data_IF_304114469016
#
_entry.id   IF_304114469016
#
_cell.length_a   1.000
_cell.length_b   1.000
_cell.length_c   1.000
_cell.angle_alpha   90.00
_cell.angle_beta   90.00
_cell.angle_gamma   90.00
#
_symmetry.space_group_name_H-M   'P 1'
#
loop_
_entity.id
_entity.type
_entity.pdbx_description
1 polymer ?
#
# COMPACT_ATOMS: atom_id res chain seq x y z
N UNK A 1 -3.03 20.56 2.79
CA UNK A 1 -1.83 20.42 2.09
C UNK A 1 -1.02 20.12 2.39
N UNK A 2 -0.47 20.56 3.99
CA UNK A 2 0.88 20.47 4.62
C UNK A 2 0.98 19.33 5.21
N UNK A 3 -0.30 18.93 5.50
CA UNK A 3 -0.82 17.51 6.44
C UNK A 3 0.08 16.48 5.05
N UNK A 4 -0.88 16.36 3.80
CA UNK A 4 -0.10 15.71 3.40
C UNK A 4 1.58 15.48 2.72
N UNK A 5 1.81 16.98 2.74
CA UNK A 5 3.55 16.67 2.47
C UNK A 5 4.30 15.02 4.13
N UNK A 6 3.64 15.65 5.00
CA UNK A 6 4.19 14.87 6.01
C UNK A 6 3.66 13.83 6.22
N UNK A 7 2.38 13.25 5.70
CA UNK A 7 2.12 11.68 5.43
C UNK A 7 2.67 10.92 3.84
N UNK A 8 3.64 11.83 3.34
CA UNK A 8 4.20 11.35 2.19
C UNK A 8 5.65 10.60 2.70
N UNK A 9 5.95 11.51 3.96
CA UNK A 9 7.21 11.04 4.00
C UNK A 9 6.83 9.68 4.35
N UNK A 10 6.57 9.70 5.74
CA UNK A 10 6.11 8.12 6.13
C UNK A 10 5.76 7.21 5.54
N UNK A 11 4.78 7.49 4.43
CA UNK A 11 4.13 6.42 3.61
C UNK A 11 4.86 6.19 2.66
N UNK A 12 5.79 6.78 2.18
CA UNK A 12 7.22 6.29 1.45
C UNK A 12 7.83 5.56 2.50
N UNK A 13 8.05 5.43 3.55
CA UNK A 13 8.90 4.43 4.49
C UNK A 13 8.54 3.32 4.66
N UNK A 14 6.62 3.33 4.22
CA UNK A 14 6.06 2.19 4.74
C UNK A 14 5.63 1.52 4.03
N UNK A 15 5.58 2.37 2.97
CA UNK A 15 5.00 1.06 1.46
C UNK A 15 5.85 1.23 0.03
N UNK A 16 6.49 0.41 0.10
CA UNK A 16 7.59 0.19 -1.37
C UNK A 16 6.50 -0.11 -2.67
N UNK A 17 7.17 0.67 -3.78
CA UNK A 17 6.37 0.17 -5.19
C UNK A 17 6.30 -1.70 -5.53
N UNK A 18 5.41 -2.10 -5.80
CA UNK A 18 4.85 -3.30 -5.90
C UNK A 18 4.34 -4.00 -4.74
N UNK A 19 4.13 -3.20 -3.47
CA UNK A 19 3.84 -3.66 -2.33
C UNK A 19 2.05 -3.81 -2.37
N UNK A 20 1.34 -5.10 -2.60
CA UNK A 20 -0.13 -4.78 -2.23
C UNK A 20 -0.99 -4.10 -0.94
N UNK A 21 -1.71 -3.81 -1.22
CA UNK A 21 -2.42 -2.69 -0.50
C UNK A 21 -3.72 -2.60 -0.41
N UNK A 22 -4.85 -2.79 0.87
CA UNK A 22 -5.92 -2.66 0.98
C UNK A 22 -6.31 -1.50 1.86
N UNK A 23 -7.08 -0.32 1.17
CA UNK A 23 -7.65 0.69 1.78
C UNK A 23 -8.83 0.92 1.86
N UNK A 24 -9.52 0.74 2.75
CA UNK A 24 -11.65 0.75 2.38
C UNK A 24 -11.53 -0.54 0.98
N UNK A 25 -12.30 0.20 0.34
CA UNK A 25 -12.85 -0.27 -1.31
C UNK A 25 -11.33 -0.76 -2.29
N UNK A 26 -10.39 -0.11 -1.94
CA UNK A 26 -9.58 0.24 -2.79
C UNK A 26 -8.48 -0.76 -2.95
N UNK A 27 -8.20 -2.38 -3.32
CA UNK A 27 -7.44 -3.14 -3.73
C UNK A 27 -6.27 -2.69 -4.68
N UNK A 28 -4.99 -2.65 -4.82
CA UNK A 28 -4.26 -2.92 -5.72
C UNK A 28 -2.59 -2.57 -5.04
N UNK A 29 -1.69 -2.29 -5.83
CA UNK A 29 -0.92 -2.76 -5.71
C UNK A 29 0.16 -0.69 -5.68
N UNK A 30 0.74 -0.87 -4.56
CA UNK A 30 1.63 0.40 -5.15
C UNK A 30 2.54 0.98 -6.14
N UNK A 31 2.27 1.56 -6.82
CA UNK A 31 3.34 2.09 -8.58
C UNK A 31 4.27 2.70 -7.43
N UNK A 32 3.69 4.06 -6.64
CA UNK A 32 4.85 5.15 -6.20
C UNK A 32 4.47 6.05 -5.47
N UNK A 33 5.10 6.84 -4.32
CA UNK A 33 4.85 7.52 -3.63
C UNK A 33 4.96 9.08 -3.66
N UNK A 34 4.54 9.75 -3.94
CA UNK A 34 4.37 11.27 -4.47
C UNK A 34 4.73 12.35 -3.42
N UNK A 35 4.73 13.34 -3.40
CA UNK A 35 4.97 14.42 -2.02
C UNK A 35 3.33 14.35 -1.63
N UNK A 36 2.37 14.58 -2.27
CA UNK A 36 0.87 14.55 -1.58
C UNK A 36 0.26 13.48 -1.86
N UNK A 37 0.70 12.57 -2.66
CA UNK A 37 -0.15 11.73 -3.31
C UNK A 37 0.89 10.48 -3.67
N UNK A 38 0.22 9.06 -3.47
CA UNK A 38 0.45 7.91 -4.05
C UNK A 38 -0.46 7.25 -4.93
N UNK A 39 0.44 6.95 -6.30
CA UNK A 39 -0.17 5.92 -7.20
C UNK A 39 -0.23 4.69 -6.63
N UNK A 40 -1.48 4.05 -7.16
CA UNK A 40 -1.55 2.79 -6.83
C UNK A 40 -2.69 2.14 -8.23
N UNK A 41 -1.92 1.11 -8.62
CA UNK A 41 -2.78 0.20 -10.12
C UNK A 41 -3.37 -0.49 -9.30
N UNK A 42 -4.74 -1.06 -9.86
CA UNK A 42 -5.63 -1.89 -9.30
C UNK A 42 -6.25 -2.71 -10.86
N UNK A 43 -7.06 -3.67 -10.71
CA UNK A 43 -7.57 -4.39 -11.57
C UNK A 43 -8.41 -3.23 -12.69
N UNK A 44 -9.00 -2.01 -12.14
CA UNK A 44 -9.97 -1.23 -13.10
C UNK A 44 -8.73 -0.01 -13.44
N UNK A 45 -7.36 -0.31 -13.10
CA UNK A 45 -6.46 0.88 -13.60
C UNK A 45 -6.01 1.63 -12.70
N UNK A 46 -5.33 2.98 -13.13
CA UNK A 46 -4.39 4.00 -11.98
C UNK A 46 -5.29 4.51 -11.34
N UNK A 47 -4.86 4.31 -9.65
CA UNK A 47 -5.71 5.47 -8.99
C UNK A 47 -4.97 5.94 -8.49
N UNK A 48 -5.15 7.51 -7.79
CA UNK A 48 -4.23 8.27 -6.89
C UNK A 48 -4.64 8.45 -6.06
N UNK A 49 -4.46 8.10 -4.65
CA UNK A 49 -4.96 8.59 -3.48
C UNK A 49 -3.75 9.29 -2.58
N UNK A 50 -4.63 10.19 -1.97
CA UNK A 50 -3.70 11.20 -0.90
C UNK A 50 -3.37 10.73 0.08
N UNK A 51 -2.06 10.86 0.53
CA UNK A 51 -1.12 10.35 1.22
C UNK A 51 -1.50 10.49 2.53
N UNK A 52 -2.44 11.44 3.07
CA UNK A 52 -2.91 11.17 4.41
C UNK A 52 -4.23 10.17 5.11
N UNK A 53 -5.10 9.56 3.17
CA UNK A 53 -5.70 8.42 3.59
C UNK A 53 -4.88 7.08 3.82
N UNK A 54 -3.72 7.11 3.17
CA UNK A 54 -3.20 5.79 3.65
C UNK A 54 -2.03 5.75 4.97
N UNK A 55 -1.87 6.86 5.57
CA UNK A 55 -1.46 7.44 6.95
C UNK A 55 -2.21 6.54 7.74
N UNK A 56 -3.91 7.61 7.60
CA UNK A 56 -4.91 7.37 8.95
C UNK A 56 -5.37 5.81 8.50
N UNK A 57 -5.67 5.37 6.90
CA UNK A 57 -5.62 3.85 7.09
C UNK A 57 -5.20 3.19 7.73
N UNK A 58 -5.77 1.73 8.69
CA UNK A 58 -4.60 0.90 9.25
C UNK A 58 -4.76 -0.17 8.07
N UNK A 59 -3.90 0.41 6.74
CA UNK A 59 -3.04 -1.04 5.66
C UNK A 59 -3.30 -1.76 6.23
N UNK A 60 -3.98 -2.80 5.84
CA UNK A 60 -3.59 -4.59 6.34
C UNK A 60 -2.91 -5.09 5.11
N UNK A 61 -1.69 -5.01 5.25
CA UNK A 61 -0.97 -5.57 4.21
C UNK A 61 -1.15 -6.95 4.37
N UNK A 62 -1.71 -7.69 3.06
CA UNK A 62 -1.44 -9.23 3.13
C UNK A 62 -0.29 -9.68 3.08
N UNK A 63 -0.16 -10.53 4.61
CA UNK A 63 1.00 -11.32 4.83
C UNK A 63 1.02 -11.99 4.08
N UNK A 64 2.33 -11.79 2.98
CA UNK A 64 2.56 -12.82 2.36
C UNK A 64 2.67 -14.09 2.69
N UNK A 65 2.49 -15.05 1.75
CA UNK A 65 2.27 -16.30 2.06
C UNK A 65 3.80 -16.36 2.46
N UNK A 66 3.97 -17.62 3.64
CA UNK A 66 5.61 -17.15 4.08
C UNK A 66 5.65 -18.70 3.20
N UNK A 67 6.56 -19.04 2.28
CA UNK A 67 6.68 -20.19 1.53
C UNK A 67 7.79 -21.06 2.08
N UNK A 68 7.18 -22.42 2.59
CA UNK A 68 7.43 -23.08 3.45
C UNK A 68 6.52 -23.59 4.39
N UNK A 69 5.85 -24.09 4.63
CA UNK A 69 4.84 -25.05 5.15
C UNK A 69 4.78 -26.11 4.31
N UNK A 70 5.97 -27.28 4.01
CA UNK A 70 6.10 -28.07 3.90
C UNK A 70 5.14 -29.28 4.30
N UNK A 71 4.21 -29.72 3.80
CA UNK A 71 3.56 -30.79 4.42
C UNK A 71 3.33 -31.52 5.19
N UNK A 72 3.38 -32.63 6.34
CA UNK A 72 3.52 -33.45 6.96
C UNK A 72 3.70 -34.73 6.28
N UNK A 73 4.76 -35.23 5.94
CA UNK A 73 4.44 -36.79 5.74
C UNK A 73 5.10 -38.01 6.92
N UNK A 74 4.03 -39.05 7.38
CA UNK A 74 3.83 -39.67 8.27
C UNK A 74 2.60 -40.48 8.12
#
# INVERSE_FOLDING_TARGET
>A
IVYHILAGYYVRQRYQPGQAIRVGQLNGEVSGTGSVNTVVSTDEGITVVPNGVLLESTVQSPRSPRPGASSPRE
#
